data_IF_306103426476
#
_entry.id   IF_306103426476
#
_cell.length_a   1.000
_cell.length_b   1.000
_cell.length_c   1.000
_cell.angle_alpha   90.00
_cell.angle_beta   90.00
_cell.angle_gamma   90.00
#
_symmetry.space_group_name_H-M   'P 1'
#
loop_
_entity.id
_entity.type
_entity.pdbx_description
1 polymer ?
#
# COMPACT_ATOMS: atom_id res chain seq x y z
N UNK A 1 -7.48 21.84 12.59
CA UNK A 1 -8.02 20.65 13.38
C UNK A 1 -6.40 19.29 12.60
N UNK A 2 -5.91 18.98 13.51
CA UNK A 2 -4.12 18.10 12.97
C UNK A 2 -4.89 17.20 12.41
N UNK A 3 -5.06 16.80 11.37
CA UNK A 3 -5.68 15.46 10.69
C UNK A 3 -4.69 14.22 10.88
N UNK A 4 -4.85 13.79 12.03
CA UNK A 4 -3.96 12.45 12.51
C UNK A 4 -4.45 11.64 11.02
N UNK A 5 -3.26 12.07 10.41
CA UNK A 5 -3.24 10.57 9.32
C UNK A 5 -3.57 9.47 9.28
N UNK A 6 -4.66 8.77 9.62
CA UNK A 6 -4.87 7.35 9.84
C UNK A 6 -4.15 6.35 8.38
N UNK A 7 -2.84 5.75 8.47
CA UNK A 7 -2.43 5.11 7.57
C UNK A 7 -3.69 3.73 6.95
N UNK A 8 -4.31 4.20 6.12
CA UNK A 8 -5.46 3.46 5.60
C UNK A 8 -5.03 2.21 4.56
N UNK A 9 -5.32 1.05 4.38
CA UNK A 9 -5.16 0.21 3.72
C UNK A 9 -4.95 0.07 2.03
N UNK A 10 -5.57 1.31 1.69
CA UNK A 10 -5.90 2.44 0.35
C UNK A 10 -5.38 3.33 0.24
N UNK A 11 -4.94 4.09 1.23
CA UNK A 11 -3.17 4.56 0.75
C UNK A 11 -2.16 3.71 1.05
N UNK A 12 -1.80 2.83 1.32
CA UNK A 12 -0.82 1.48 1.23
C UNK A 12 -0.79 1.30 -0.23
N UNK A 13 -2.15 0.29 -0.50
CA UNK A 13 -2.04 -0.03 -2.09
C UNK A 13 -2.03 1.19 -2.98
N UNK A 14 -2.65 3.02 -3.08
CA UNK A 14 -2.20 3.67 -3.74
C UNK A 14 -0.55 4.21 -3.80
N UNK A 15 0.05 4.14 -2.72
CA UNK A 15 1.42 4.30 -2.33
C UNK A 15 2.22 3.11 -3.78
N UNK A 16 2.10 1.46 -3.43
CA UNK A 16 2.16 0.79 -4.04
C UNK A 16 1.87 0.85 -5.35
N UNK A 17 0.93 1.27 -6.01
CA UNK A 17 0.73 1.64 -7.58
C UNK A 17 1.31 2.37 -8.20
N UNK A 18 1.57 4.02 -7.36
CA UNK A 18 2.89 4.63 -7.87
C UNK A 18 3.99 4.34 -8.05
N UNK A 19 4.37 3.53 -6.59
CA UNK A 19 5.80 3.02 -6.62
C UNK A 19 6.00 2.01 -8.04
N UNK A 20 4.95 1.25 -8.64
CA UNK A 20 4.68 -0.14 -9.11
C UNK A 20 5.37 0.65 -10.80
N UNK A 21 4.50 1.62 -11.05
CA UNK A 21 5.47 2.22 -11.96
C UNK A 21 6.22 2.30 -12.52
N UNK A 22 7.44 2.36 -11.46
CA UNK A 22 8.44 2.64 -11.72
C UNK A 22 9.27 1.37 -11.32
N UNK A 23 9.06 0.50 -10.75
CA UNK A 23 9.38 -1.04 -10.39
C UNK A 23 8.29 -2.08 -10.18
N UNK A 24 8.53 -3.41 -10.90
CA UNK A 24 7.61 -4.42 -10.90
C UNK A 24 7.40 -4.55 -9.08
N UNK A 25 8.01 -4.29 -8.50
CA UNK A 25 8.05 -4.90 -7.07
C UNK A 25 8.31 -3.82 -6.02
N UNK A 26 7.53 -3.47 -5.04
CA UNK A 26 7.65 -2.56 -4.59
C UNK A 26 8.11 -3.19 -2.96
N UNK A 27 9.43 -3.13 -2.35
CA UNK A 27 9.88 -3.52 -1.03
C UNK A 27 9.13 -2.49 -0.07
N UNK A 28 8.65 -2.94 0.93
CA UNK A 28 8.59 -2.13 2.21
C UNK A 28 9.01 -0.92 2.86
N UNK A 29 10.88 -0.90 2.54
CA UNK A 29 11.56 0.48 2.62
C UNK A 29 11.43 1.87 1.92
N UNK A 30 10.83 1.06 0.62
CA UNK A 30 10.79 2.23 -0.59
C UNK A 30 9.10 2.84 0.00
N UNK A 31 7.80 2.12 0.43
CA UNK A 31 7.29 2.33 0.63
C UNK A 31 7.32 3.52 2.09
N UNK A 32 8.32 3.08 3.24
CA UNK A 32 8.41 3.79 4.26
C UNK A 32 8.91 4.83 3.69
N UNK A 33 10.33 5.28 2.76
CA UNK A 33 10.78 6.31 2.77
C UNK A 33 10.06 6.83 1.91
N UNK A 34 8.39 6.58 1.06
CA UNK A 34 7.40 7.35 0.51
C UNK A 34 6.96 8.04 1.17
N UNK A 35 6.30 7.67 1.94
CA UNK A 35 5.19 7.91 3.49
C UNK A 35 6.38 9.20 4.34
N UNK A 36 7.15 8.37 4.42
CA UNK A 36 7.70 9.64 5.23
C UNK A 36 8.28 11.32 4.63
N UNK A 37 8.28 11.26 3.39
CA UNK A 37 8.63 12.26 2.40
C UNK A 37 7.17 12.92 2.19
N UNK A 38 5.33 12.42 2.57
CA UNK A 38 4.11 12.42 2.07
C UNK A 38 3.92 12.88 3.96
N UNK A 39 4.20 12.32 4.72
CA UNK A 39 3.92 12.56 6.40
C UNK A 39 4.92 13.34 6.75
N UNK A 40 4.11 14.62 8.28
CA UNK A 40 5.22 15.14 8.64
C UNK A 40 6.26 14.26 9.24
N UNK A 41 7.43 15.01 9.91
CA UNK A 41 8.47 14.16 9.77
C UNK A 41 8.33 13.39 11.60
N UNK A 42 7.41 14.07 12.19
CA UNK A 42 7.31 14.21 13.65
C UNK A 42 6.62 12.00 14.38
N UNK A 43 6.17 11.70 13.00
CA UNK A 43 6.33 9.96 13.45
C UNK A 43 7.38 9.32 13.64
N UNK A 44 7.79 8.80 14.55
CA UNK A 44 8.58 7.84 14.50
C UNK A 44 8.25 6.48 13.74
N UNK A 45 9.83 6.71 13.03
CA UNK A 45 9.82 5.53 11.89
C UNK A 45 9.26 3.92 12.11
N UNK A 46 9.79 3.85 13.57
CA UNK A 46 9.00 2.70 13.85
C UNK A 46 7.92 2.10 14.00
N UNK A 47 7.11 3.31 14.83
CA UNK A 47 5.93 2.90 14.46
C UNK A 47 5.31 3.15 13.18
N UNK A 48 5.59 3.49 12.43
CA UNK A 48 5.26 3.90 10.85
C UNK A 48 5.41 2.53 10.67
N UNK A 49 6.64 2.14 10.42
CA UNK A 49 6.72 0.45 10.05
C UNK A 49 5.94 -0.18 10.24
N UNK A 50 5.30 -0.90 11.46
CA UNK A 50 4.43 -1.16 12.12
C UNK A 50 3.35 -0.49 11.50
N UNK A 51 2.97 0.14 11.61
CA UNK A 51 1.43 0.46 10.84
C UNK A 51 1.20 0.42 9.49
N UNK A 52 2.37 0.40 8.85
CA UNK A 52 2.25 0.40 7.36
C UNK A 52 2.44 -0.87 6.94
N UNK A 53 3.22 -2.29 7.64
CA UNK A 53 3.43 -3.52 7.65
C UNK A 53 1.88 -3.83 7.70
N UNK A 54 1.51 -3.38 9.05
CA UNK A 54 -0.03 -4.11 9.87
C UNK A 54 -1.38 -3.35 8.51
N UNK A 55 -1.10 -2.53 7.70
CA UNK A 55 -2.14 -1.72 6.87
C UNK A 55 -1.94 -2.93 5.19
N UNK A 56 -0.51 -2.44 5.02
CA UNK A 56 -0.04 -3.66 3.77
C UNK A 56 -0.90 -5.37 4.11
N UNK A 57 -0.80 -5.92 5.43
CA UNK A 57 -1.03 -6.93 5.25
C UNK A 57 -2.75 -7.26 5.28
N UNK A 58 -3.26 -6.34 5.81
CA UNK A 58 -4.86 -5.83 5.81
C UNK A 58 -5.12 -5.95 4.17
N UNK A 59 -4.53 -4.85 2.93
CA UNK A 59 -4.38 -5.02 1.96
C UNK A 59 -3.74 -6.36 1.29
N UNK A 60 -3.24 -6.88 1.32
CA UNK A 60 -3.37 -8.68 1.35
C UNK A 60 -4.34 -9.54 1.47
N UNK A 61 -4.72 -9.43 2.41
CA UNK A 61 -5.86 -9.62 3.05
C UNK A 61 -7.36 -9.65 2.28
N UNK A 62 -7.37 -8.41 2.02
CA UNK A 62 -8.33 -7.94 1.05
C UNK A 62 -7.95 -8.59 -0.58
N UNK A 63 -7.03 -8.60 -0.87
CA UNK A 63 -6.11 -9.12 -2.18
C UNK A 63 -6.17 -8.18 -3.28
N UNK A 64 -6.00 -6.61 -2.52
CA UNK A 64 -5.55 -5.87 -2.91
C UNK A 64 -4.29 -5.25 -3.39
N UNK A 65 -3.13 -6.33 -2.71
CA UNK A 65 -1.69 -6.74 -2.66
C UNK A 65 -1.29 -7.87 -2.96
N UNK A 66 -0.35 -8.35 -3.41
CA UNK A 66 0.12 -9.29 -3.46
C UNK A 66 1.32 -9.25 -2.19
N UNK A 67 1.86 -10.21 -1.50
CA UNK A 67 2.87 -10.13 -0.72
C UNK A 67 3.83 -11.27 -1.18
N UNK A 68 5.00 -10.97 -1.15
CA UNK A 68 6.10 -11.88 -1.97
C UNK A 68 7.05 -12.80 -0.67
N UNK A 69 7.75 -13.61 -0.08
CA UNK A 69 8.81 -13.98 0.46
C UNK A 69 9.92 -12.90 0.73
N UNK A 70 10.25 -12.04 -0.15
CA UNK A 70 11.38 -11.16 -0.14
C UNK A 70 10.69 -9.85 0.25
N UNK A 71 9.37 -9.58 1.17
CA UNK A 71 8.89 -8.01 1.58
C UNK A 71 9.10 -7.62 0.98
N UNK A 72 8.62 -7.73 -0.03
CA UNK A 72 8.54 -6.89 -1.41
C UNK A 72 6.27 -7.07 -1.72
N UNK A 73 6.06 -6.08 -2.00
CA UNK A 73 4.92 -6.31 -2.21
C UNK A 73 4.27 -5.72 -3.69
N UNK A 74 3.39 -6.20 -4.26
CA UNK A 74 3.05 -5.64 -5.60
C UNK A 74 1.27 -5.53 -6.01
N UNK A 75 0.94 -4.85 -6.76
CA UNK A 75 -0.86 -4.90 -7.36
C UNK A 75 -1.11 -6.35 -7.29
N UNK A 76 -2.30 -6.34 -6.59
CA UNK A 76 -3.20 -7.91 -7.15
C UNK A 76 -3.94 -7.49 -8.56
N UNK A 77 -3.38 -8.10 -9.60
CA UNK A 77 -3.91 -7.73 -10.83
C UNK A 77 -5.38 -8.72 -10.99
N UNK A 78 -5.37 -9.94 -9.97
CA UNK A 78 -6.13 -10.69 -10.16
C UNK A 78 -7.63 -10.84 -9.59
N UNK A 79 -7.97 -9.65 -8.30
CA UNK A 79 -8.77 -9.65 -8.07
C UNK A 79 -9.70 -8.05 -8.31
N UNK A 80 -9.16 -7.19 -8.62
CA UNK A 80 -9.27 -6.21 -9.58
C UNK A 80 -9.97 -5.95 -10.76
N UNK A 81 -9.83 -6.97 -11.85
CA UNK A 81 -10.42 -7.44 -12.87
C UNK A 81 -11.83 -7.67 -12.54
N UNK A 82 -11.83 -8.19 -11.61
CA UNK A 82 -13.24 -9.03 -11.37
C UNK A 82 -14.20 -8.07 -10.77
N UNK A 83 -13.84 -7.12 -10.24
CA UNK A 83 -14.53 -6.07 -9.53
C UNK A 83 -14.44 -5.11 -10.69
N UNK A 84 -13.93 -4.62 -11.89
CA UNK A 84 -14.16 -4.00 -12.97
C UNK A 84 -15.19 -4.61 -14.19
N UNK A 85 -15.11 -5.71 -14.02
CA UNK A 85 -15.72 -6.60 -15.01
C UNK A 85 -17.30 -6.55 -14.76
N UNK A 86 -17.42 -6.42 -13.08
CA UNK A 86 -19.05 -6.59 -12.09
C UNK A 86 -19.19 -5.07 -12.73
N UNK A 87 -18.99 -4.58 -12.87
CA UNK A 87 -19.48 -2.83 -13.22
C UNK A 87 -19.99 -2.33 -14.32
N UNK A 88 -19.75 -3.11 -15.83
CA UNK A 88 -19.81 -2.99 -17.08
C UNK A 88 -20.71 -3.38 -18.19
N UNK A 89 -22.19 -3.34 -17.74
CA UNK A 89 -23.03 -3.01 -18.93
C UNK A 89 -23.41 -3.97 -19.96
N UNK A 90 -24.68 -5.06 -19.20
CA UNK A 90 -25.66 -5.48 -20.67
C UNK A 90 -26.85 -4.58 -20.31
#
# INVERSE_FOLDING_TARGET
MPVTCCLTPMMVRNAVEELQKKRERVPVSLLISHFQRCLPADRLNDQLKVELTKQADKAVKMGWLLRYSDHTYSLSTLRWQATVEEFGFD
#
